data_IF_592600572838
#
_entry.id   IF_592600572838
#
_cell.length_a   1.000
_cell.length_b   1.000
_cell.length_c   1.000
_cell.angle_alpha   90.00
_cell.angle_beta   90.00
_cell.angle_gamma   90.00
#
_symmetry.space_group_name_H-M   'P 1'
#
loop_
_entity.id
_entity.type
_entity.pdbx_description
1 polymer ?
#
# COMPACT_ATOMS: atom_id res chain seq x y z
N UNK A 1 3.43 -4.79 35.29
CA UNK A 1 2.27 -3.41 35.00
C UNK A 1 2.21 -3.81 33.75
N UNK A 2 0.63 -4.54 33.78
CA UNK A 2 -0.28 -4.74 32.79
C UNK A 2 -0.53 -3.86 32.10
N UNK A 3 -0.42 -3.56 30.69
CA UNK A 3 -1.35 -1.85 29.97
C UNK A 3 -2.41 -2.69 29.41
N UNK A 4 -3.33 -1.63 29.93
CA UNK A 4 -4.87 -1.80 29.08
C UNK A 4 -4.62 -1.43 27.86
N UNK A 5 -5.55 -1.66 26.57
CA UNK A 5 -6.00 -0.72 25.52
C UNK A 5 -7.20 -1.08 25.00
N UNK A 6 -8.04 -0.50 24.42
CA UNK A 6 -9.05 -0.76 23.60
C UNK A 6 -8.82 -1.16 22.51
N UNK A 7 -7.84 -1.33 21.92
CA UNK A 7 -7.32 -1.86 20.68
C UNK A 7 -6.08 -2.37 20.60
N UNK A 8 -5.90 -3.43 20.31
CA UNK A 8 -4.52 -3.57 20.37
C UNK A 8 -4.33 -4.10 18.54
N UNK A 9 -3.20 -3.09 18.28
CA UNK A 9 -2.73 -3.85 16.65
C UNK A 9 -1.58 -4.66 16.77
N UNK A 10 -1.31 -5.51 16.36
CA UNK A 10 -0.03 -6.52 16.40
C UNK A 10 0.23 -6.22 14.49
N UNK A 11 1.10 -5.67 14.49
CA UNK A 11 1.91 -5.29 12.88
C UNK A 11 2.51 -3.65 12.91
N UNK A 12 3.55 -3.18 13.18
CA UNK A 12 3.70 -1.87 12.24
C UNK A 12 4.00 -1.85 10.92
N UNK A 13 3.44 -2.80 9.76
CA UNK A 13 3.71 -2.35 8.36
C UNK A 13 2.29 -1.36 7.79
N UNK A 14 1.93 -0.90 6.53
CA UNK A 14 0.98 -0.44 6.23
C UNK A 14 -0.31 -0.63 6.38
N UNK A 15 -0.55 -1.91 6.75
CA UNK A 15 -2.01 -1.94 6.76
C UNK A 15 -2.29 -2.12 8.54
N UNK A 16 -1.40 -2.10 9.45
CA UNK A 16 -1.68 -2.17 10.74
C UNK A 16 -1.95 -0.47 11.39
N UNK A 17 -1.13 0.43 10.74
CA UNK A 17 -1.18 1.47 10.88
C UNK A 17 -1.86 1.79 10.34
N UNK A 18 -2.85 2.03 9.48
CA UNK A 18 -4.08 2.48 8.62
C UNK A 18 -5.31 1.83 9.49
N UNK A 19 -5.18 0.61 9.98
CA UNK A 19 -5.85 -0.07 11.04
C UNK A 19 -5.74 0.79 12.50
N UNK A 20 -4.80 1.22 12.92
CA UNK A 20 -4.44 1.80 14.23
C UNK A 20 -5.18 3.23 13.70
N UNK A 21 -5.09 3.88 12.90
CA UNK A 21 -5.54 5.42 12.66
C UNK A 21 -7.15 5.57 11.96
N UNK A 22 -7.44 4.54 11.52
CA UNK A 22 -9.03 4.13 11.45
C UNK A 22 -9.68 3.78 12.20
N UNK A 23 -9.48 2.87 13.54
CA UNK A 23 -9.60 2.75 15.03
C UNK A 23 -9.35 4.24 15.58
N UNK A 24 -8.46 5.18 16.00
CA UNK A 24 -8.72 6.07 16.68
C UNK A 24 -9.25 7.57 15.45
N UNK A 25 -9.70 7.05 14.36
CA UNK A 25 -10.87 8.35 13.72
C UNK A 25 -11.96 7.91 14.13
N UNK A 26 -12.69 6.52 14.03
CA UNK A 26 -13.78 6.29 14.16
C UNK A 26 -14.39 5.96 16.32
N UNK A 27 -13.23 6.04 16.85
CA UNK A 27 -12.95 6.39 18.61
C UNK A 27 -12.10 7.06 18.68
N UNK A 28 -12.18 8.49 19.13
CA UNK A 28 -11.55 9.76 19.48
C UNK A 28 -11.15 9.53 20.71
N UNK A 29 -12.10 8.92 21.33
CA UNK A 29 -11.34 8.54 22.95
C UNK A 29 -10.49 7.19 23.33
N UNK A 30 -10.66 6.82 22.39
CA UNK A 30 -9.73 4.83 22.26
C UNK A 30 -8.32 4.94 22.37
N UNK A 31 -8.26 4.01 23.42
CA UNK A 31 -6.72 3.93 23.63
C UNK A 31 -6.54 3.17 22.58
N UNK A 32 -5.68 3.67 21.58
CA UNK A 32 -4.99 2.31 20.58
C UNK A 32 -4.05 2.26 21.14
N UNK A 33 -2.84 1.10 21.03
CA UNK A 33 -1.48 0.32 21.25
C UNK A 33 -1.40 -0.53 19.67
N UNK A 34 -0.13 0.01 18.88
CA UNK A 34 0.26 -1.05 18.26
C UNK A 34 1.77 -1.37 18.55
N UNK A 35 1.60 -2.54 18.20
CA UNK A 35 2.92 -3.35 18.33
C UNK A 35 3.74 -3.94 17.59
N UNK A 36 4.86 -3.69 17.07
CA UNK A 36 5.90 -4.11 15.87
C UNK A 36 7.29 -4.72 16.89
N UNK A 37 7.64 -6.21 16.27
CA UNK A 37 8.95 -6.75 16.32
C UNK A 37 10.06 -6.21 16.24
N UNK A 38 10.12 -5.39 14.70
CA UNK A 38 11.21 -4.72 14.45
C UNK A 38 11.81 -3.51 15.12
N UNK A 39 12.62 -2.70 15.24
CA UNK A 39 13.15 -1.34 15.79
C UNK A 39 12.56 -0.24 14.99
N UNK A 40 11.68 -0.57 13.81
CA UNK A 40 10.71 0.35 13.22
C UNK A 40 9.24 -0.29 12.63
N UNK A 41 8.91 0.69 12.27
CA UNK A 41 7.33 0.26 11.08
C UNK A 41 8.26 0.42 10.37
N UNK A 42 7.66 -0.70 9.26
CA UNK A 42 7.39 -0.72 8.18
C UNK A 42 8.93 -1.14 7.56
N UNK A 43 9.61 -2.01 8.54
CA UNK A 43 11.05 -2.66 8.05
C UNK A 43 11.16 -3.86 7.01
N UNK A 44 10.15 -4.39 6.68
CA UNK A 44 9.53 -5.52 5.73
C UNK A 44 8.72 -5.25 4.39
N UNK A 45 7.92 -5.77 4.10
CA UNK A 45 7.72 -5.47 3.16
C UNK A 45 7.10 -4.01 2.78
N UNK A 46 6.22 -3.68 3.40
CA UNK A 46 5.56 -1.81 3.64
C UNK A 46 6.51 -0.77 3.22
N UNK A 47 8.12 -1.08 3.70
CA UNK A 47 8.78 -0.16 3.16
C UNK A 47 9.86 -0.92 2.29
N UNK A 48 9.91 -1.90 1.89
CA UNK A 48 11.21 -2.50 0.50
C UNK A 48 10.34 -2.99 -0.76
N UNK A 49 9.27 -1.53 -1.13
CA UNK A 49 9.02 -2.48 -2.46
C UNK A 49 9.33 -1.09 -3.55
N UNK A 50 8.76 -1.46 -4.86
CA UNK A 50 9.25 -0.52 -6.20
C UNK A 50 8.28 0.62 -5.76
N UNK A 51 7.40 1.04 -5.05
CA UNK A 51 7.02 2.17 -4.48
C UNK A 51 5.57 2.60 -5.80
N UNK A 52 5.49 1.06 -7.04
CA UNK A 52 4.80 1.73 -7.78
C UNK A 52 3.50 1.56 -7.44
N UNK A 53 2.50 2.68 -7.67
CA UNK A 53 1.11 2.95 -7.57
C UNK A 53 0.35 2.14 -8.84
N UNK A 54 -0.11 1.29 -8.49
CA UNK A 54 -0.30 0.29 -9.58
C UNK A 54 -2.03 1.03 -10.19
N UNK A 55 -1.99 1.36 -11.73
CA UNK A 55 -3.67 1.65 -11.63
C UNK A 55 -4.58 0.81 -11.62
N UNK A 56 -4.41 -0.63 -11.80
CA UNK A 56 -4.82 -1.77 -11.29
C UNK A 56 -5.82 -2.76 -12.97
N UNK A 57 -5.21 -2.37 -13.69
CA UNK A 57 -5.91 -2.89 -15.15
C UNK A 57 -4.78 -4.68 -15.16
N UNK A 58 -4.10 -5.13 -14.51
CA UNK A 58 -3.68 -6.33 -14.56
C UNK A 58 -4.73 -7.02 -13.17
N UNK A 59 -5.53 -6.97 -12.47
CA UNK A 59 -6.18 -7.61 -11.95
C UNK A 59 -7.36 -7.87 -12.52
N UNK A 60 -8.07 -9.06 -12.32
CA UNK A 60 -9.39 -9.74 -12.64
C UNK A 60 -10.23 -8.56 -12.38
N UNK A 61 -11.54 -8.33 -13.24
CA UNK A 61 -12.44 -7.69 -13.05
C UNK A 61 -13.37 -7.98 -12.28
N UNK A 62 -13.54 -6.82 -10.66
CA UNK A 62 -14.60 -7.28 -10.43
C UNK A 62 -14.39 -7.87 -8.66
N UNK A 63 -12.90 -7.93 -8.76
CA UNK A 63 -11.79 -8.62 -7.69
C UNK A 63 -11.71 -7.33 -6.52
N UNK A 64 -12.14 -7.94 -5.39
CA UNK A 64 -11.69 -6.74 -4.47
C UNK A 64 -10.28 -5.96 -4.47
N UNK A 65 -9.45 -6.94 -4.95
CA UNK A 65 -7.87 -6.47 -5.38
C UNK A 65 -7.94 -5.49 -6.96
N UNK A 66 -8.75 -5.40 -7.50
CA UNK A 66 -9.38 -4.16 -8.75
C UNK A 66 -10.12 -3.32 -8.15
N UNK A 67 -10.86 -3.56 -7.08
CA UNK A 67 -11.22 -2.29 -6.94
C UNK A 67 -10.33 -1.46 -5.38
N UNK A 68 -9.55 -1.87 -4.68
CA UNK A 68 -8.84 -1.33 -3.67
C UNK A 68 -7.64 -0.71 -4.33
N UNK A 69 -6.94 -1.54 -5.51
CA UNK A 69 -6.03 -1.02 -5.76
C UNK A 69 -6.51 0.77 -6.86
N UNK A 70 -7.71 0.48 -7.68
CA UNK A 70 -7.92 1.60 -8.22
C UNK A 70 -8.51 2.68 -7.39
N UNK A 71 -8.99 2.78 -5.81
CA UNK A 71 -9.37 3.35 -4.80
C UNK A 71 -8.35 4.08 -4.49
N UNK A 72 -7.29 3.09 -4.12
CA UNK A 72 -6.04 3.41 -3.42
C UNK A 72 -4.84 4.71 -4.79
N UNK A 73 -5.05 4.54 -5.76
CA UNK A 73 -4.50 5.26 -6.75
C UNK A 73 -4.87 6.46 -6.83
N UNK A 74 -6.17 6.90 -6.36
CA UNK A 74 -6.72 7.69 -6.26
C UNK A 74 -6.52 8.59 -4.66
N UNK A 75 -6.66 8.14 -3.58
CA UNK A 75 -6.15 8.17 -2.61
C UNK A 75 -4.78 8.49 -1.98
N UNK A 76 -3.96 7.44 -2.85
CA UNK A 76 -2.52 7.73 -2.03
C UNK A 76 -1.78 9.12 -2.67
N UNK A 77 -2.13 9.53 -3.72
CA UNK A 77 -1.37 10.69 -4.90
C UNK A 77 -2.10 11.94 -3.69
N UNK A 78 -2.86 11.84 -3.38
CA UNK A 78 -3.65 12.97 -2.27
C UNK A 78 -3.23 13.32 -1.16
N UNK A 79 -3.24 12.23 -0.56
CA UNK A 79 -1.78 11.48 0.59
C UNK A 79 -1.01 12.31 0.30
N UNK A 80 -0.16 11.88 -0.60
CA UNK A 80 1.26 12.23 -0.69
C UNK A 80 1.49 13.97 -1.04
N UNK A 81 -0.06 14.44 -1.64
CA UNK A 81 0.21 16.35 -1.90
C UNK A 81 0.22 17.11 -0.48
N UNK A 82 -1.06 16.16 -0.06
CA UNK A 82 -1.43 17.24 1.61
C UNK A 82 -0.12 16.87 2.44
N UNK A 83 0.81 15.94 2.15
CA UNK A 83 1.90 15.66 3.17
C UNK A 83 2.98 16.52 2.55
N UNK A 84 3.23 16.94 1.38
CA UNK A 84 4.43 17.40 0.75
C UNK A 84 5.34 16.06 0.32
N UNK A 85 4.84 14.84 0.35
CA UNK A 85 5.70 13.63 0.31
C UNK A 85 5.93 13.94 -1.58
N UNK A 86 7.22 12.94 -1.91
CA UNK A 86 7.47 12.71 -3.42
C UNK A 86 6.54 11.78 -3.94
N UNK A 87 5.86 12.17 -5.38
CA UNK A 87 5.26 11.74 -5.85
C UNK A 87 5.59 11.98 -7.33
N UNK A 88 5.85 10.68 -7.78
CA UNK A 88 6.23 10.89 -9.52
C UNK A 88 4.84 10.49 -10.22
N UNK A 89 4.38 11.21 -11.21
CA UNK A 89 3.46 10.92 -12.50
C UNK A 89 4.52 10.73 -13.39
N UNK A 90 4.61 9.20 -13.40
CA UNK A 90 5.76 8.88 -14.85
C UNK A 90 4.55 7.85 -15.89
N UNK A 91 3.74 7.48 -15.45
CA UNK A 91 3.12 6.42 -16.42
C UNK A 91 3.37 5.38 -16.13
N UNK A 92 3.44 4.14 -16.82
CA UNK A 92 3.69 3.26 -17.24
C UNK A 92 3.37 2.59 -18.77
N UNK A 93 5.25 2.24 -19.44
CA UNK A 93 4.56 1.50 -20.23
C UNK A 93 4.61 -0.24 -20.09
N UNK A 94 3.88 -0.46 -21.20
CA UNK A 94 3.82 -2.30 -20.64
C UNK A 94 4.27 -2.72 -22.01
N UNK A 95 4.90 -3.72 -22.61
CA UNK A 95 5.62 -3.93 -24.13
C UNK A 95 5.37 -5.60 -24.05
N UNK A 96 5.31 -5.72 -25.42
CA UNK A 96 5.55 -7.32 -25.79
C UNK A 96 6.55 -7.31 -26.45
N UNK A 97 7.84 -8.36 -26.39
CA UNK A 97 9.09 -8.97 -26.69
C UNK A 97 8.76 -9.65 -27.92
N UNK A 98 8.08 -10.46 -27.92
CA UNK A 98 7.71 -11.10 -29.31
C UNK A 98 6.27 -11.15 -29.57
N UNK A 99 5.91 -11.60 -30.94
CA UNK A 99 4.22 -12.28 -31.33
C UNK A 99 3.38 -12.94 -30.57
N UNK A 100 4.47 -13.70 -29.54
CA UNK A 100 3.56 -14.50 -28.74
C UNK A 100 3.13 -13.69 -27.42
N UNK A 101 3.50 -12.66 -26.80
CA UNK A 101 3.05 -12.00 -25.74
C UNK A 101 1.83 -10.73 -26.31
N UNK A 102 1.66 -10.46 -27.92
CA UNK A 102 0.78 -9.44 -28.10
C UNK A 102 -1.00 -10.09 -27.35
N UNK A 103 -0.98 -11.29 -27.85
CA UNK A 103 -2.48 -11.04 -27.03
C UNK A 103 -2.62 -11.37 -25.64
N UNK A 104 -1.66 -11.48 -24.63
CA UNK A 104 -1.39 -10.66 -23.36
C UNK A 104 -1.47 -9.39 -23.17
N UNK A 105 -1.07 -8.28 -24.10
CA UNK A 105 -1.33 -6.96 -24.31
C UNK A 105 -2.83 -6.40 -24.15
N UNK A 106 -3.83 -7.04 -25.66
CA UNK A 106 -4.83 -7.34 -25.53
C UNK A 106 -5.73 -7.85 -23.96
N UNK A 107 -5.28 -9.12 -23.92
CA UNK A 107 -5.86 -8.80 -22.55
C UNK A 107 -5.92 -7.74 -21.25
N UNK A 108 -4.84 -7.23 -21.19
CA UNK A 108 -4.57 -6.31 -20.20
C UNK A 108 -5.26 -5.02 -20.65
N UNK A 109 -5.69 -4.95 -22.04
CA UNK A 109 -6.42 -3.30 -22.42
C UNK A 109 -7.49 -3.81 -22.55
N UNK A 110 -8.13 -5.14 -22.05
CA UNK A 110 -9.65 -5.60 -22.62
C UNK A 110 -10.07 -5.32 -20.50
N UNK A 111 -9.23 -6.21 -19.67
CA UNK A 111 -9.06 -5.93 -18.57
C UNK A 111 -8.90 -4.24 -18.03
N UNK A 112 -8.43 -3.59 -18.22
CA UNK A 112 -8.42 -2.23 -18.01
C UNK A 112 -9.43 -1.41 -18.11
N UNK A 113 -10.27 -2.04 -19.34
CA UNK A 113 -11.49 -1.20 -19.78
C UNK A 113 -12.83 -1.47 -18.91
N UNK A 114 -12.55 -2.86 -18.71
CA UNK A 114 -13.40 -3.31 -17.71
C UNK A 114 -13.42 -3.01 -16.14
N UNK A 115 -12.41 -2.42 -15.87
CA UNK A 115 -12.01 -2.03 -14.27
C UNK A 115 -11.94 -0.50 -14.56
N UNK A 116 -12.41 0.20 -15.49
CA UNK A 116 -12.60 1.28 -15.79
C UNK A 116 -11.11 2.07 -15.46
N UNK A 117 -9.96 1.62 -15.95
CA UNK A 117 -8.61 1.70 -15.64
C UNK A 117 -8.37 2.53 -17.07
N UNK A 118 -7.75 4.09 -16.70
CA UNK A 118 -6.93 4.08 -18.06
C UNK A 118 -6.11 3.85 -18.62
N UNK A 119 -5.94 3.11 -20.31
CA UNK A 119 -5.09 2.58 -20.79
C UNK A 119 -4.80 2.87 -22.27
N UNK A 120 -3.88 2.99 -22.75
CA UNK A 120 -3.94 3.31 -24.40
C UNK A 120 -3.45 2.29 -24.64
N UNK A 121 -3.62 1.75 -25.64
CA UNK A 121 -2.88 0.91 -27.03
C UNK A 121 -1.68 2.08 -27.90
N UNK A 122 -0.40 1.81 -28.17
CA UNK A 122 0.30 2.50 -28.45
C UNK A 122 1.30 1.72 -29.95
N UNK A 123 1.55 2.32 -31.36
CA UNK A 123 2.77 1.89 -31.55
C UNK A 123 3.87 2.10 -30.92
N UNK A 124 5.23 1.47 -31.83
CA UNK A 124 6.60 1.23 -31.31
C UNK A 124 6.66 2.79 -31.25
N UNK A 125 6.40 3.36 -32.28
CA UNK A 125 6.83 4.64 -32.44
C UNK A 125 6.35 5.86 -31.25
N UNK A 126 5.50 5.55 -30.93
CA UNK A 126 4.44 6.44 -29.90
C UNK A 126 5.36 5.85 -29.08
N UNK A 127 5.19 4.85 -28.62
CA UNK A 127 6.24 3.73 -27.28
C UNK A 127 7.41 5.08 -27.14
N UNK A 128 8.48 4.80 -28.41
CA UNK A 128 9.44 5.38 -28.10
C UNK A 128 9.43 7.24 -27.87
N UNK A 129 8.34 8.13 -28.25
CA UNK A 129 8.55 9.21 -28.12
C UNK A 129 8.35 9.71 -26.25
N UNK A 130 7.36 8.51 -26.13
CA UNK A 130 7.00 8.61 -24.43
C UNK A 130 8.70 7.82 -23.68
N UNK A 131 9.49 6.80 -24.21
CA UNK A 131 10.77 6.42 -23.62
C UNK A 131 11.80 6.07 -24.97
N UNK A 132 12.55 6.92 -24.92
CA UNK A 132 12.99 6.34 -26.50
C UNK A 132 14.22 4.99 -26.47
N UNK A 133 14.52 4.61 -25.43
CA UNK A 133 15.49 3.41 -25.39
C UNK A 133 14.15 2.62 -24.84
N UNK A 134 12.96 1.74 -25.07
CA UNK A 134 12.14 1.52 -25.33
C UNK A 134 11.90 0.83 -26.16
N UNK A 135 11.85 -0.95 -26.12
CA UNK A 135 11.95 -1.74 -27.14
C UNK A 135 10.30 -2.40 -26.72
N UNK A 136 10.01 -2.61 -28.18
CA UNK A 136 8.74 -3.55 -28.23
C UNK A 136 8.54 -4.41 -29.00
N UNK A 137 7.95 -5.23 -29.46
CA UNK A 137 7.32 -5.80 -30.24
C UNK A 137 5.85 -5.19 -30.99
N UNK A 138 5.90 -4.34 -32.18
CA UNK A 138 4.78 -3.91 -33.02
C UNK A 138 3.89 -3.02 -32.16
N UNK A 139 3.73 -3.27 -30.68
CA UNK A 139 2.98 -2.27 -29.95
C UNK A 139 2.75 -2.25 -28.48
N UNK A 140 2.61 -1.57 -28.28
CA UNK A 140 2.53 -1.47 -26.11
C UNK A 140 1.68 -0.71 -25.87
N UNK A 141 1.67 -0.96 -24.28
CA UNK A 141 0.01 -0.78 -23.49
C UNK A 141 0.97 0.65 -22.91
N UNK A 142 -0.01 1.97 -22.63
CA UNK A 142 0.41 3.04 -21.71
C UNK A 142 -0.48 3.04 -20.38
N UNK A 143 0.13 3.45 -19.20
CA UNK A 143 -0.84 3.48 -18.66
C UNK A 143 -0.71 5.37 -17.71
N UNK A 144 -1.17 6.07 -18.51
CA UNK A 144 -0.55 7.51 -17.92
C UNK A 144 -0.97 7.37 -16.26
N UNK A 145 -2.21 6.50 -15.36
CA UNK A 145 -2.18 7.29 -14.03
C UNK A 145 -1.40 6.55 -13.15
N UNK A 146 -0.46 5.72 -13.48
CA UNK A 146 0.60 4.98 -12.63
C UNK A 146 1.55 5.82 -12.35
N UNK A 147 1.78 5.62 -11.33
CA UNK A 147 2.75 6.56 -10.31
C UNK A 147 3.95 5.71 -9.59
N UNK A 148 5.26 6.54 -8.87
CA UNK A 148 5.73 5.95 -7.94
C UNK A 148 6.02 6.72 -6.98
N UNK A 149 6.33 5.83 -6.46
CA UNK A 149 6.72 6.91 -4.49
C UNK A 149 7.59 6.11 -3.71
N UNK A 150 8.49 7.16 -3.19
CA UNK A 150 9.48 6.44 -1.88
C UNK A 150 8.10 5.86 -0.83
N UNK A 151 8.68 4.49 -0.83
CA UNK A 151 7.33 3.96 0.35
C UNK A 151 7.76 3.75 1.65
N UNK A 152 9.40 3.73 1.76
CA UNK A 152 10.06 4.44 3.60
C UNK A 152 9.12 5.65 3.87
N UNK A 153 9.59 6.92 2.98
CA UNK A 153 8.90 8.27 2.86
C UNK A 153 7.53 8.03 3.67
N UNK A 154 7.03 7.55 2.79
CA UNK A 154 5.21 6.89 3.04
C UNK A 154 5.06 6.35 4.42
N UNK A 155 5.67 5.25 4.57
CA UNK A 155 5.82 4.56 5.60
C UNK A 155 6.19 5.52 7.15
N UNK A 156 7.36 6.54 7.10
CA UNK A 156 7.48 7.84 8.23
C UNK A 156 6.62 8.78 8.01
N UNK A 157 5.84 9.07 7.18
CA UNK A 157 4.63 10.12 7.58
C UNK A 157 3.21 9.28 8.35
N UNK A 158 2.91 8.05 7.69
CA UNK A 158 1.91 6.92 8.40
C UNK A 158 2.38 7.16 9.68
N UNK A 159 3.58 6.79 10.24
CA UNK A 159 3.82 6.88 11.54
C UNK A 159 4.02 8.18 12.61
N UNK A 160 4.09 8.87 11.62
CA UNK A 160 4.00 10.38 12.34
C UNK A 160 2.36 11.13 12.46
N UNK A 161 1.24 10.21 11.50
CA UNK A 161 -0.03 10.98 11.79
C UNK A 161 -0.16 9.96 12.91
N UNK A 162 0.37 8.74 12.54
CA UNK A 162 -0.04 7.74 14.51
C UNK A 162 0.24 8.14 15.26
N UNK A 163 1.37 8.82 15.44
CA UNK A 163 1.97 9.58 16.33
C UNK A 163 1.08 10.33 17.25
N UNK A 164 0.70 11.41 16.00
CA UNK A 164 0.03 12.89 15.93
C UNK A 164 -1.50 12.64 16.63
N UNK A 165 -1.94 10.95 16.35
CA UNK A 165 -3.05 10.71 16.68
C UNK A 165 -2.99 9.98 17.91
N UNK A 166 -2.20 10.48 18.47
CA UNK A 166 -1.88 9.92 20.00
C UNK A 166 -2.10 8.18 19.82
N UNK A 167 -1.68 7.43 19.02
CA UNK A 167 -1.03 6.00 18.88
C UNK A 167 -0.38 5.77 19.72
N UNK A 168 -0.27 4.64 20.86
CA UNK A 168 0.80 4.31 21.18
C UNK A 168 1.39 3.47 20.50
N UNK A 169 2.51 3.50 19.82
CA UNK A 169 3.38 2.69 19.06
C UNK A 169 4.54 2.17 19.49
N UNK A 170 5.00 0.75 19.66
CA UNK A 170 5.44 -0.05 20.66
C UNK A 170 6.55 -0.64 19.45
N UNK A 171 7.80 -0.32 18.96
CA UNK A 171 8.43 -0.84 18.38
C UNK A 171 9.51 -2.02 19.30
N UNK A 172 10.00 -3.18 18.19
CA UNK A 172 11.36 -3.99 19.49
C UNK A 172 10.31 -4.76 19.99
N UNK A 173 8.27 -5.13 20.36
CA UNK A 173 7.74 -5.75 20.90
C UNK A 173 7.22 -6.87 19.89
N UNK A 174 7.63 -7.63 20.05
CA UNK A 174 6.88 -9.13 19.47
C UNK A 174 5.61 -9.66 20.20
N UNK A 175 4.56 -10.29 19.32
CA UNK A 175 3.73 -10.87 20.15
C UNK A 175 4.59 -12.30 20.19
N UNK A 176 4.27 -12.95 21.89
CA UNK A 176 4.28 -13.84 21.68
C UNK A 176 3.17 -14.73 21.70
N UNK A 177 1.80 -15.07 22.67
CA UNK A 177 1.07 -15.75 22.91
C UNK A 177 -0.20 -14.81 23.03
N UNK A 178 -1.56 -15.06 23.01
CA UNK A 178 -2.47 -14.96 23.50
C UNK A 178 -3.66 -15.86 24.29
N UNK A 179 -3.53 -15.42 25.72
CA UNK A 179 -4.55 -15.73 26.61
C UNK A 179 -6.07 -15.66 27.48
N UNK A 180 -6.33 -16.13 28.22
CA UNK A 180 -7.36 -15.56 28.85
C UNK A 180 -7.56 -13.74 29.16
N UNK A 181 -5.94 -13.31 29.94
CA UNK A 181 -5.60 -12.32 30.48
C UNK A 181 -5.23 -11.50 29.36
N UNK A 182 -4.96 -11.30 28.35
CA UNK A 182 -4.57 -10.97 27.08
C UNK A 182 -3.81 -10.92 26.21
N UNK A 183 -2.89 -10.21 25.67
CA UNK A 183 -1.85 -10.48 24.98
C UNK A 183 -0.25 -10.39 25.68
N UNK A 184 0.31 -11.44 25.53
CA UNK A 184 1.78 -11.46 26.24
C UNK A 184 2.65 -11.34 24.74
N UNK A 185 3.40 -9.87 25.27
CA UNK A 185 4.47 -9.91 24.26
C UNK A 185 6.15 -9.91 25.03
N UNK A 186 6.96 -9.77 24.32
CA UNK A 186 8.47 -9.78 24.64
C UNK A 186 8.91 -8.84 25.78
N UNK A 187 7.93 -7.35 25.67
CA UNK A 187 8.25 -6.70 26.74
C UNK A 187 7.33 -6.60 27.78
N UNK A 188 6.15 -7.64 28.17
CA UNK A 188 4.96 -7.85 29.15
C UNK A 188 3.80 -8.06 28.46
N UNK A 189 2.41 -7.75 29.03
CA UNK A 189 1.26 -7.77 29.05
C UNK A 189 0.59 -6.98 28.59
N UNK A 190 -0.44 -7.31 27.44
CA UNK A 190 -1.19 -6.28 26.95
C UNK A 190 -2.53 -6.67 27.42
N UNK A 191 -3.38 -5.74 28.17
CA UNK A 191 -5.22 -6.45 28.06
C UNK A 191 -5.96 -5.44 26.90
N UNK A 192 -6.08 -6.19 26.30
CA UNK A 192 -7.08 -5.34 25.31
C UNK A 192 -8.63 -5.79 24.98
N UNK A 193 -9.60 -4.60 24.78
CA UNK A 193 -10.78 -5.45 24.14
C UNK A 193 -10.90 -5.63 22.92
N UNK A 194 -10.24 -5.28 21.94
CA UNK A 194 -10.11 -5.90 20.51
C UNK A 194 -8.60 -6.07 20.27
N UNK A 195 -8.48 -7.54 19.82
CA UNK A 195 -7.05 -7.32 19.13
C UNK A 195 -7.28 -7.78 17.47
N UNK A 196 -6.55 -7.29 16.69
CA UNK A 196 -6.32 -6.72 15.32
C UNK A 196 -4.98 -7.49 14.95
N UNK A 197 -4.50 -8.52 14.12
CA UNK A 197 -3.69 -9.19 13.62
C UNK A 197 -3.06 -8.56 12.14
N UNK A 198 -2.26 -7.71 12.02
CA UNK A 198 -2.28 -6.94 10.65
C UNK A 198 -0.62 -7.48 10.00
#
# INVERSE_FOLDING_TARGET
MTTTADFLVIGGGVIGLNLALEAKRRYPGSRVVLIEKEDRCGAHASGRNSGVLHAGFYYTADSLKARFTREGTLRLPRYCEERGLRIRKCGKLVVARDERELAGLEELLRRGRRNGVEVHELTAREARAIEPRVRTYDKALWSPTTSSVDPAEVMESLVGDARAAGIDIRTATAFVERDAAGVVTTRGRIAAGCVINA
#
